data_IF_855955587984
#
_entry.id   IF_855955587984
#
_cell.length_a   1.000
_cell.length_b   1.000
_cell.length_c   1.000
_cell.angle_alpha   90.00
_cell.angle_beta   90.00
_cell.angle_gamma   90.00
#
_symmetry.space_group_name_H-M   'P 1'
#
loop_
_entity.id
_entity.type
_entity.pdbx_description
1 polymer ?
#
# COMPACT_ATOMS: atom_id res chain seq x y z
N UNK A 1 32.57 19.27 12.65
CA UNK A 1 31.67 18.55 13.60
C UNK A 1 30.45 18.68 13.47
N UNK A 2 29.67 17.27 12.95
CA UNK A 2 28.82 17.16 12.13
C UNK A 2 27.31 17.34 13.60
N UNK A 3 26.66 18.21 13.85
CA UNK A 3 25.71 18.46 15.26
C UNK A 3 24.30 17.85 14.40
N UNK A 4 23.96 16.47 15.33
CA UNK A 4 22.63 15.75 15.00
C UNK A 4 22.06 16.08 15.85
N UNK A 5 20.80 16.86 15.63
CA UNK A 5 20.11 17.42 17.08
C UNK A 5 18.42 16.84 16.33
N UNK A 6 17.87 16.43 17.29
CA UNK A 6 16.69 16.15 16.83
C UNK A 6 15.59 16.95 17.70
N UNK A 7 15.96 17.92 18.29
CA UNK A 7 15.21 19.37 19.01
C UNK A 7 15.49 20.63 17.93
N UNK A 8 14.18 21.26 18.16
CA UNK A 8 13.76 22.68 17.73
C UNK A 8 15.04 23.85 17.57
N UNK A 9 15.67 24.05 18.61
CA UNK A 9 16.34 24.48 18.60
C UNK A 9 18.13 24.19 18.73
N UNK A 10 19.15 24.66 18.38
CA UNK A 10 20.41 24.43 18.86
C UNK A 10 20.79 25.53 19.17
N UNK A 11 21.72 25.71 20.53
CA UNK A 11 22.59 26.74 21.00
C UNK A 11 23.88 26.32 19.98
N UNK A 12 24.61 27.42 19.67
CA UNK A 12 26.11 27.90 19.17
C UNK A 12 26.57 29.01 20.00
N UNK A 13 27.60 28.70 21.16
CA UNK A 13 28.61 29.71 21.69
C UNK A 13 29.12 30.62 20.34
N UNK A 14 28.34 31.64 20.24
CA UNK A 14 29.51 32.49 19.06
C UNK A 14 30.41 33.05 19.89
N UNK A 15 31.13 33.34 18.90
CA UNK A 15 32.82 34.13 19.19
C UNK A 15 32.61 35.31 18.40
N UNK A 16 32.61 36.61 18.65
CA UNK A 16 32.41 37.43 18.08
C UNK A 16 32.61 37.86 16.27
N UNK A 17 31.92 37.88 15.51
CA UNK A 17 31.66 38.15 13.86
C UNK A 17 31.39 36.75 13.44
N UNK A 18 30.73 35.69 13.86
CA UNK A 18 30.24 34.58 13.14
C UNK A 18 29.13 34.83 12.87
N UNK A 19 28.77 34.81 11.51
CA UNK A 19 27.06 34.56 11.10
C UNK A 19 26.84 32.97 10.91
N UNK A 20 25.39 32.71 11.47
CA UNK A 20 25.14 31.30 11.05
C UNK A 20 24.29 31.42 10.62
N UNK A 21 24.30 31.30 9.12
CA UNK A 21 23.26 30.47 8.38
C UNK A 21 22.38 29.21 8.33
N UNK A 22 22.19 29.10 9.37
CA UNK A 22 21.24 27.97 9.58
C UNK A 22 20.10 27.19 8.87
N UNK A 23 20.14 26.65 7.90
CA UNK A 23 19.06 26.05 6.87
C UNK A 23 18.80 24.91 7.71
N UNK A 24 17.76 25.28 8.62
CA UNK A 24 17.03 23.62 9.07
C UNK A 24 16.33 23.15 8.25
N UNK A 25 16.94 21.92 7.10
CA UNK A 25 15.84 21.03 6.40
C UNK A 25 15.62 20.23 6.92
N UNK A 26 14.39 20.30 7.23
CA UNK A 26 13.77 19.01 8.11
C UNK A 26 13.82 17.47 7.31
N UNK A 27 14.77 16.69 7.51
CA UNK A 27 15.19 15.66 7.06
C UNK A 27 13.83 14.86 7.48
N UNK A 28 12.76 14.81 6.39
CA UNK A 28 12.00 14.06 6.21
C UNK A 28 12.25 12.24 6.55
N UNK A 29 12.44 11.73 7.05
CA UNK A 29 13.04 10.53 6.87
C UNK A 29 12.46 9.30 5.95
N UNK A 30 13.40 8.75 5.41
CA UNK A 30 13.04 7.97 3.60
C UNK A 30 11.87 6.76 4.79
N UNK A 31 10.75 7.27 4.03
CA UNK A 31 9.52 6.81 4.17
C UNK A 31 9.22 5.52 3.29
N UNK A 32 8.96 4.00 3.50
CA UNK A 32 8.53 3.15 2.94
C UNK A 32 7.31 3.32 3.49
N UNK A 33 6.22 3.98 2.05
CA UNK A 33 5.18 3.92 2.21
C UNK A 33 4.02 2.56 1.29
N UNK A 34 4.82 1.77 0.87
CA UNK A 34 3.85 0.56 0.28
C UNK A 34 4.10 -0.65 1.37
N UNK A 35 4.95 -0.61 2.36
CA UNK A 35 5.20 -1.48 3.11
C UNK A 35 3.80 -2.80 3.11
N UNK A 36 2.90 -3.05 3.81
CA UNK A 36 2.27 -4.23 3.43
C UNK A 36 1.42 -4.22 2.15
N UNK A 37 1.68 -2.98 1.05
CA UNK A 37 1.14 -3.09 -0.06
C UNK A 37 2.02 -3.00 -0.92
N UNK A 38 3.47 -3.63 -0.97
CA UNK A 38 4.03 -4.65 -1.82
C UNK A 38 3.44 -6.13 -2.36
N UNK A 39 3.31 -5.83 -3.44
CA UNK A 39 3.49 -6.99 -4.47
C UNK A 39 1.48 -7.49 -3.64
N UNK A 40 1.58 -6.85 -3.37
CA UNK A 40 -0.63 -7.31 -2.72
C UNK A 40 -0.95 -8.24 -4.22
N UNK A 41 -1.99 -9.64 -4.05
CA UNK A 41 -2.24 -10.27 -5.32
C UNK A 41 -3.38 -10.79 -4.60
N UNK A 42 -4.27 -11.06 -5.23
CA UNK A 42 -5.53 -11.64 -4.92
C UNK A 42 -5.81 -12.95 -6.03
N UNK A 43 -6.04 -14.28 -5.32
CA UNK A 43 -6.96 -15.39 -5.93
C UNK A 43 -8.37 -15.19 -5.68
N UNK A 44 -9.30 -15.36 -7.07
CA UNK A 44 -10.71 -15.78 -6.61
C UNK A 44 -11.04 -16.52 -7.07
N UNK A 45 -11.72 -17.41 -6.23
CA UNK A 45 -12.60 -17.95 -6.75
C UNK A 45 -14.32 -17.71 -6.22
N UNK A 46 -15.36 -18.49 -6.18
CA UNK A 46 -16.62 -18.34 -6.03
C UNK A 46 -16.36 -19.14 -4.95
N UNK A 47 -15.47 -19.87 -3.88
CA UNK A 47 -15.97 -20.26 -2.66
C UNK A 47 -14.81 -19.73 -1.91
N UNK A 48 -13.60 -18.93 -2.44
CA UNK A 48 -12.29 -18.93 -1.51
C UNK A 48 -11.94 -17.91 -2.04
N UNK A 49 -11.41 -16.75 -1.00
CA UNK A 49 -10.58 -15.48 -1.83
C UNK A 49 -8.74 -16.12 -0.63
N UNK A 50 -7.69 -15.62 -1.65
CA UNK A 50 -6.22 -15.68 -1.62
C UNK A 50 -5.94 -14.67 -1.73
N UNK A 51 -4.92 -14.43 -0.33
CA UNK A 51 -4.71 -12.89 -0.66
C UNK A 51 -3.17 -13.20 0.24
N UNK A 52 -2.31 -12.17 -1.01
CA UNK A 52 -0.58 -12.09 -0.52
C UNK A 52 -0.55 -10.42 -0.67
N UNK A 53 0.26 -10.42 0.28
CA UNK A 53 0.77 -8.82 0.62
C UNK A 53 2.27 -8.68 0.70
N UNK A 54 2.72 -7.83 1.28
CA UNK A 54 4.01 -7.31 1.16
C UNK A 54 4.59 -7.36 3.09
N UNK A 55 5.87 -8.45 3.47
CA UNK A 55 6.43 -8.46 5.10
C UNK A 55 6.38 -7.06 5.07
N UNK A 56 6.14 -6.57 6.42
CA UNK A 56 6.29 -5.32 7.18
C UNK A 56 7.57 -5.73 8.14
N UNK A 57 8.42 -5.27 8.44
CA UNK A 57 9.91 -5.02 9.33
C UNK A 57 8.68 -4.95 10.94
N UNK A 58 9.20 -5.72 11.65
CA UNK A 58 8.88 -5.83 13.05
C UNK A 58 7.67 -6.43 13.33
N UNK A 59 7.44 -6.55 12.55
CA UNK A 59 5.75 -7.26 12.47
C UNK A 59 5.67 -8.98 13.10
N UNK A 60 4.83 -8.57 14.40
CA UNK A 60 5.08 -10.43 15.00
C UNK A 60 3.75 -11.47 13.81
N UNK A 61 2.85 -10.75 13.06
CA UNK A 61 1.68 -11.44 12.13
C UNK A 61 1.04 -10.25 11.83
N UNK A 62 -0.04 -10.79 11.25
CA UNK A 62 -1.52 -10.37 10.38
C UNK A 62 -2.62 -10.58 10.54
N UNK A 63 -3.53 -9.71 10.91
CA UNK A 63 -4.65 -9.66 11.19
C UNK A 63 -5.61 -9.45 10.04
N UNK A 64 -6.26 -10.44 9.11
CA UNK A 64 -7.01 -10.15 8.03
C UNK A 64 -8.73 -9.72 8.14
N UNK A 65 -8.83 -8.73 8.00
CA UNK A 65 -10.31 -7.77 8.13
C UNK A 65 -11.31 -8.09 6.86
N UNK A 66 -12.27 -8.61 7.04
CA UNK A 66 -13.46 -8.73 5.96
C UNK A 66 -14.80 -8.51 6.41
N UNK A 67 -15.34 -7.54 5.68
CA UNK A 67 -17.11 -7.54 5.28
C UNK A 67 -17.42 -7.17 4.56
N UNK A 68 -19.19 -7.26 4.00
CA UNK A 68 -19.98 -7.08 3.17
C UNK A 68 -19.65 -5.99 2.40
N UNK A 69 -19.39 -5.71 1.21
CA UNK A 69 -19.43 -4.25 0.69
C UNK A 69 -20.49 -3.11 1.54
N UNK A 70 -21.63 -3.21 1.37
CA UNK A 70 -22.28 -2.80 2.23
C UNK A 70 -22.67 -2.62 3.21
N UNK A 71 -21.69 -3.26 3.90
CA UNK A 71 -21.83 -2.48 5.35
C UNK A 71 -20.58 -2.23 6.16
N UNK A 72 -20.36 -1.47 7.41
CA UNK A 72 -19.21 -1.15 7.66
C UNK A 72 -18.21 -1.84 8.19
N UNK A 73 -16.97 -1.66 8.15
CA UNK A 73 -15.71 -2.76 8.05
C UNK A 73 -15.99 -2.86 10.20
N UNK A 74 -16.01 -4.12 10.02
CA UNK A 74 -15.45 -5.02 11.55
C UNK A 74 -14.23 -4.69 11.38
N UNK A 75 -13.84 -3.60 12.43
CA UNK A 75 -12.35 -3.49 12.72
C UNK A 75 -11.89 -4.29 14.00
N UNK A 76 -12.52 -4.79 14.64
CA UNK A 76 -12.46 -5.23 16.06
C UNK A 76 -12.05 -6.69 15.66
N UNK A 77 -12.94 -7.65 15.32
CA UNK A 77 -12.66 -9.10 14.73
C UNK A 77 -12.54 -9.55 13.23
N UNK A 78 -11.11 -9.53 13.25
CA UNK A 78 -10.26 -10.28 12.22
C UNK A 78 -11.15 -11.77 11.49
N UNK A 79 -11.63 -12.39 10.65
CA UNK A 79 -11.62 -13.21 9.54
C UNK A 79 -10.61 -14.50 9.58
N UNK A 80 -9.40 -13.83 9.81
CA UNK A 80 -8.49 -14.71 10.32
C UNK A 80 -7.12 -13.88 10.52
N UNK A 81 -6.17 -14.68 11.95
CA UNK A 81 -4.84 -13.97 11.98
C UNK A 81 -4.34 -15.21 11.46
N UNK A 82 -2.78 -14.83 11.41
CA UNK A 82 -1.75 -15.26 10.74
C UNK A 82 -0.71 -14.86 11.42
N UNK A 83 0.38 -15.73 12.11
CA UNK A 83 1.16 -15.46 12.64
C UNK A 83 2.33 -15.32 12.39
N UNK A 84 3.66 -14.73 12.65
CA UNK A 84 4.60 -14.98 12.26
C UNK A 84 5.34 -13.48 10.98
N UNK A 85 6.20 -12.65 11.09
CA UNK A 85 6.50 -11.87 10.43
C UNK A 85 6.31 -12.27 8.91
N UNK A 86 7.12 -13.56 8.37
CA UNK A 86 7.04 -13.92 7.16
C UNK A 86 6.33 -14.64 6.70
N UNK A 87 5.06 -15.14 7.51
CA UNK A 87 3.56 -15.72 7.09
C UNK A 87 2.95 -14.08 6.00
N UNK A 88 3.26 -14.42 5.16
CA UNK A 88 2.21 -13.32 4.23
C UNK A 88 1.24 -13.28 3.12
N UNK A 89 0.68 -14.72 3.28
CA UNK A 89 -0.71 -14.84 2.57
C UNK A 89 -1.29 -15.92 3.64
N UNK A 90 -2.61 -15.67 2.98
CA UNK A 90 -3.99 -16.29 3.60
C UNK A 90 -4.58 -17.01 2.69
N UNK A 91 -5.95 -18.19 2.73
CA UNK A 91 -6.92 -18.26 1.93
C UNK A 91 -8.55 -18.21 2.34
N UNK A 92 -8.91 -17.56 2.37
CA UNK A 92 -10.38 -17.54 3.49
C UNK A 92 -11.45 -18.21 2.53
N UNK A 93 -12.56 -19.00 3.40
CA UNK A 93 -13.31 -19.55 2.66
C UNK A 93 -15.01 -19.68 3.45
N UNK A 94 -14.74 -18.74 4.71
CA UNK A 94 -15.48 -17.80 5.76
C UNK A 94 -15.51 -16.76 5.69
N UNK A 95 -16.21 -15.79 6.01
CA UNK A 95 -16.55 -15.11 6.74
C UNK A 95 -17.58 -14.49 7.60
N UNK A 96 -16.86 -14.31 8.99
CA UNK A 96 -17.69 -14.74 10.45
C UNK A 96 -18.62 -15.46 10.15
N UNK A 97 -18.04 -16.96 9.95
CA UNK A 97 -19.20 -18.27 9.74
C UNK A 97 -19.45 -18.15 8.69
N UNK A 98 -20.31 -17.17 8.08
CA UNK A 98 -20.83 -17.87 6.46
C UNK A 98 -19.97 -18.22 5.52
N UNK A 99 -20.51 -19.06 4.13
CA UNK A 99 -18.90 -19.28 3.34
C UNK A 99 -18.97 -17.94 2.32
N UNK A 100 -18.13 -17.95 1.79
CA UNK A 100 -17.57 -16.39 0.74
C UNK A 100 -18.77 -16.73 -0.23
N UNK A 101 -19.23 -18.15 -0.74
CA UNK A 101 -20.22 -18.50 -2.17
C UNK A 101 -21.90 -17.44 -1.47
N UNK A 102 -21.54 -17.42 -0.79
CA UNK A 102 -22.99 -16.69 -0.47
C UNK A 102 -23.17 -14.99 -0.19
N UNK A 103 -21.59 -14.68 -0.86
CA UNK A 103 -21.15 -13.04 -0.60
C UNK A 103 -20.76 -12.59 -2.05
N UNK A 104 -21.88 -11.26 -2.92
CA UNK A 104 -21.13 -10.94 -3.93
C UNK A 104 -20.14 -9.93 -3.91
N UNK A 105 -20.17 -8.93 -3.03
CA UNK A 105 -19.18 -8.13 -3.40
C UNK A 105 -18.34 -7.40 -1.39
N UNK A 106 -17.14 -8.00 -1.16
CA UNK A 106 -16.53 -7.56 -0.03
C UNK A 106 -15.73 -6.89 -0.30
N UNK A 107 -15.40 -6.32 0.70
CA UNK A 107 -14.33 -5.15 1.49
C UNK A 107 -13.24 -6.08 2.32
N UNK A 108 -11.87 -5.82 2.17
CA UNK A 108 -10.82 -6.74 2.50
C UNK A 108 -9.66 -5.64 3.05
N UNK A 109 -9.34 -6.11 4.33
CA UNK A 109 -7.45 -4.94 4.73
C UNK A 109 -7.04 -5.78 5.38
N UNK A 110 -5.95 -5.98 5.51
CA UNK A 110 -4.68 -6.86 6.07
C UNK A 110 -4.14 -5.59 7.13
N UNK A 111 -3.51 -5.96 8.33
CA UNK A 111 -3.21 -4.61 9.18
C UNK A 111 -2.20 -6.30 9.95
N UNK A 112 -0.84 -5.50 9.52
CA UNK A 112 0.08 -5.80 10.57
C UNK A 112 0.71 -5.24 11.83
N UNK A 113 0.79 -6.52 12.70
CA UNK A 113 0.89 -5.85 14.78
C UNK A 113 1.74 -6.72 14.84
N UNK A 114 2.58 -5.68 15.37
CA UNK A 114 2.92 -5.99 17.01
C UNK A 114 3.04 -6.47 18.14
N UNK A 115 3.22 -6.98 19.01
CA UNK A 115 2.98 -7.21 20.04
C UNK A 115 3.75 -6.26 21.46
N UNK A 116 3.24 -5.79 21.57
CA UNK A 116 3.99 -5.15 22.89
C UNK A 116 3.30 -5.47 24.00
N UNK A 117 3.20 -5.98 25.33
CA UNK A 117 3.19 -6.17 26.51
C UNK A 117 2.19 -7.65 25.92
N UNK A 118 2.58 -8.40 25.65
CA UNK A 118 1.25 -9.55 25.00
C UNK A 118 -0.03 -8.82 23.97
N UNK A 119 0.03 -7.36 23.77
CA UNK A 119 -1.24 -7.48 23.06
C UNK A 119 -0.70 -6.60 22.43
N UNK A 120 -1.80 -7.15 21.07
CA UNK A 120 -1.49 -6.36 19.39
C UNK A 120 -1.63 -4.76 19.07
N UNK A 121 -0.40 -4.28 18.62
CA UNK A 121 -0.17 -3.28 17.83
C UNK A 121 -0.25 -3.20 17.18
N UNK A 122 -1.27 -2.22 15.79
CA UNK A 122 -1.34 -2.45 14.61
C UNK A 122 -0.02 -1.36 14.07
N UNK A 123 0.88 -1.73 13.49
CA UNK A 123 2.29 -0.91 12.74
C UNK A 123 1.77 -0.37 11.41
N UNK A 124 1.18 -1.31 10.31
CA UNK A 124 0.66 -1.33 9.48
C UNK A 124 -0.94 -1.51 8.77
N UNK A 125 -0.73 -1.04 7.67
CA UNK A 125 -2.44 -1.47 7.16
C UNK A 125 -2.24 -1.50 5.71
N UNK A 126 -2.93 -2.60 4.67
CA UNK A 126 -3.34 -2.73 3.04
C UNK A 126 -4.19 -1.35 2.99
N UNK A 127 -4.36 -1.09 2.09
CA UNK A 127 -5.29 -0.52 1.08
C UNK A 127 -6.89 -1.18 1.53
N UNK A 128 -7.61 -0.82 1.23
CA UNK A 128 -8.98 -1.22 1.54
C UNK A 128 -9.07 -1.90 0.28
N UNK A 129 -9.41 -3.02 -0.42
CA UNK A 129 -9.65 -3.72 -1.46
C UNK A 129 -11.19 -4.38 -1.53
N UNK A 130 -11.68 -3.76 -2.66
CA UNK A 130 -12.83 -4.74 -3.12
C UNK A 130 -12.83 -5.50 -3.92
N UNK A 131 -13.47 -6.40 -3.23
CA UNK A 131 -13.16 -8.32 -4.32
C UNK A 131 -14.97 -8.66 -4.77
N UNK A 132 -15.67 -8.46 -6.10
CA UNK A 132 -16.18 -9.16 -6.77
C UNK A 132 -15.97 -10.66 -6.72
N UNK A 133 -17.16 -11.72 -5.71
CA UNK A 133 -17.16 -12.67 -5.26
C UNK A 133 -17.81 -13.51 -6.73
N UNK A 134 -19.26 -13.13 -6.38
CA UNK A 134 -20.31 -13.43 -7.05
C UNK A 134 -20.81 -12.41 -7.77
N UNK A 135 -20.93 -11.91 -8.88
CA UNK A 135 -21.94 -10.90 -9.35
C UNK A 135 -21.85 -11.53 -10.94
N UNK A 136 -23.11 -11.12 -11.23
CA UNK A 136 -23.63 -10.99 -12.86
C UNK A 136 -23.20 -9.70 -13.58
N UNK A 137 -22.93 -8.41 -13.29
CA UNK A 137 -23.07 -7.43 -13.73
C UNK A 137 -21.39 -7.32 -13.55
N UNK A 138 -20.56 -7.67 -12.50
CA UNK A 138 -19.37 -6.48 -11.76
C UNK A 138 -18.28 -8.28 -12.21
N UNK A 139 -17.06 -7.29 -12.19
CA UNK A 139 -15.79 -8.42 -12.38
C UNK A 139 -14.71 -7.33 -11.48
N UNK A 140 -13.62 -8.28 -11.20
CA UNK A 140 -12.48 -7.90 -10.79
C UNK A 140 -11.82 -7.67 -11.64
N UNK A 141 -10.48 -6.52 -11.64
CA UNK A 141 -9.26 -6.65 -12.30
C UNK A 141 -8.37 -7.80 -12.37
N UNK A 142 -8.29 -8.36 -13.57
CA UNK A 142 -7.22 -9.60 -13.56
C UNK A 142 -5.99 -8.98 -14.02
N UNK A 143 -5.10 -7.70 -14.21
CA UNK A 143 -4.18 -7.49 -14.82
C UNK A 143 -4.42 -5.88 -14.55
N UNK A 144 -2.77 -5.24 -14.09
CA UNK A 144 -2.71 -3.91 -14.08
C UNK A 144 -1.35 -3.67 -14.91
N UNK A 145 -1.89 -2.90 -16.36
CA UNK A 145 -0.36 -3.14 -17.33
C UNK A 145 -0.34 -1.54 -17.51
N UNK A 146 1.50 -1.07 -17.64
CA UNK A 146 1.99 0.18 -17.63
C UNK A 146 2.47 0.16 -18.71
N UNK A 147 2.68 1.35 -19.45
CA UNK A 147 3.52 1.59 -20.72
C UNK A 147 4.65 1.40 -20.53
N UNK A 148 5.45 1.77 -19.27
CA UNK A 148 6.62 1.10 -19.26
C UNK A 148 6.81 1.19 -17.57
N UNK A 149 7.81 -0.34 -17.25
CA UNK A 149 7.73 -1.00 -16.09
C UNK A 149 9.16 -0.23 -15.25
N UNK A 150 9.90 0.32 -16.03
CA UNK A 150 10.98 1.90 -15.55
C UNK A 150 11.15 2.70 -16.12
N UNK A 151 11.57 3.99 -15.20
CA UNK A 151 11.73 5.29 -15.26
C UNK A 151 13.30 5.80 -14.94
N UNK A 152 13.89 6.57 -15.70
CA UNK A 152 14.82 7.52 -15.21
C UNK A 152 14.85 8.76 -15.65
N UNK A 153 14.66 9.76 -14.02
CA UNK A 153 14.54 10.87 -14.21
C UNK A 153 14.99 11.84 -13.63
N UNK A 154 15.09 13.31 -13.76
CA UNK A 154 16.44 14.00 -13.07
C UNK A 154 15.82 14.18 -12.32
N UNK A 155 16.54 15.07 -11.35
CA UNK A 155 15.17 16.04 -9.52
C UNK A 155 14.82 16.48 -10.49
N UNK A 156 13.42 16.55 -9.40
CA UNK A 156 12.65 17.74 -10.05
C UNK A 156 10.98 17.56 -11.13
N UNK A 157 11.76 16.64 -12.16
CA UNK A 157 10.45 16.01 -12.92
C UNK A 157 10.05 15.32 -12.23
N UNK A 158 8.67 14.83 -13.14
CA UNK A 158 7.30 14.37 -13.07
C UNK A 158 7.07 13.67 -13.79
N UNK A 159 6.67 12.60 -13.61
CA UNK A 159 6.15 11.25 -14.50
C UNK A 159 4.49 11.00 -14.08
N UNK A 160 3.45 10.99 -14.87
CA UNK A 160 2.18 10.44 -15.09
C UNK A 160 2.15 9.31 -15.17
N UNK A 161 1.60 7.76 -14.19
CA UNK A 161 1.79 6.76 -14.61
C UNK A 161 -0.10 6.19 -14.91
N UNK A 162 -0.13 5.74 -16.15
CA UNK A 162 -1.57 5.86 -16.52
C UNK A 162 -1.28 3.89 -16.33
N UNK A 163 -2.10 3.79 -15.78
CA UNK A 163 -2.44 2.24 -15.68
C UNK A 163 -3.71 1.84 -16.43
N UNK A 164 -3.23 0.38 -17.00
CA UNK A 164 -4.66 0.20 -17.60
C UNK A 164 -4.86 -0.98 -17.24
N UNK A 165 -5.99 -1.25 -16.79
CA UNK A 165 -6.60 -2.41 -16.54
C UNK A 165 -7.57 -3.40 -17.20
N UNK A 166 -7.24 -4.67 -16.88
CA UNK A 166 -7.82 -5.80 -17.89
C UNK A 166 -8.70 -6.21 -16.64
N UNK A 167 -10.21 -6.34 -17.19
CA UNK A 167 -10.99 -7.33 -16.36
C UNK A 167 -10.91 -8.63 -16.54
N UNK A 168 -11.16 -9.28 -15.25
CA UNK A 168 -11.44 -11.08 -15.45
C UNK A 168 -12.38 -11.21 -16.21
N UNK A 169 -13.04 -10.98 -16.82
CA UNK A 169 -14.72 -10.89 -17.56
C UNK A 169 -15.09 -9.99 -18.28
N UNK A 170 -14.44 -9.80 -19.41
CA UNK A 170 -14.64 -9.13 -20.62
C UNK A 170 -16.25 -8.37 -20.62
N UNK A 171 -16.87 -9.44 -20.29
CA UNK A 171 -18.45 -8.85 -20.92
C UNK A 171 -19.36 -8.29 -19.35
N UNK A 172 -18.29 -8.14 -18.72
CA UNK A 172 -18.85 -7.67 -17.19
C UNK A 172 -18.15 -6.01 -16.98
N UNK A 173 -18.65 -5.51 -16.12
CA UNK A 173 -18.46 -4.46 -15.93
C UNK A 173 -17.04 -4.16 -14.33
N UNK A 174 -16.47 -3.57 -14.43
CA UNK A 174 -15.98 -3.37 -13.19
C UNK A 174 -16.32 -2.74 -12.06
N UNK A 175 -15.69 -2.53 -11.02
CA UNK A 175 -16.31 -1.38 -9.89
C UNK A 175 -16.84 -0.26 -10.58
N UNK A 176 -17.08 0.30 -9.73
CA UNK A 176 -17.60 2.23 -10.84
C UNK A 176 -16.25 2.68 -9.57
N UNK A 177 -16.87 3.81 -9.37
CA UNK A 177 -16.36 4.77 -8.58
C UNK A 177 -16.74 4.78 -6.99
N UNK A 178 -17.70 4.32 -6.84
CA UNK A 178 -18.62 4.42 -5.64
C UNK A 178 -18.13 3.13 -4.49
N UNK A 179 -17.21 2.02 -4.60
CA UNK A 179 -16.16 1.38 -4.19
C UNK A 179 -15.08 1.96 -4.11
N UNK A 180 -14.47 3.49 -4.17
CA UNK A 180 -13.17 3.63 -4.07
C UNK A 180 -12.50 3.63 -5.72
N UNK A 181 -11.32 4.31 -5.69
CA UNK A 181 -10.53 4.88 -6.64
C UNK A 181 -10.12 3.23 -7.07
N UNK A 182 -9.71 3.21 -8.72
CA UNK A 182 -9.71 1.96 -9.72
C UNK A 182 -7.81 1.98 -8.77
N UNK A 183 -6.99 2.46 -8.41
CA UNK A 183 -5.73 2.66 -8.60
C UNK A 183 -5.16 3.45 -7.05
N UNK A 184 -4.12 2.27 -6.14
CA UNK A 184 -3.68 3.89 -5.47
C UNK A 184 -2.05 3.05 -5.77
N UNK A 185 -1.41 4.04 -5.30
CA UNK A 185 0.30 4.67 -5.67
C UNK A 185 0.78 4.41 -4.24
N UNK A 186 2.04 3.88 -4.26
CA UNK A 186 3.11 3.42 -3.30
C UNK A 186 4.72 3.19 -3.58
N UNK A 187 5.06 4.20 -2.69
CA UNK A 187 6.35 4.30 -3.27
C UNK A 187 7.13 3.90 -1.98
N UNK A 188 8.33 2.90 -2.53
CA UNK A 188 9.49 2.56 -1.32
C UNK A 188 10.43 3.13 -0.82
N UNK A 189 10.30 4.48 -0.98
CA UNK A 189 11.67 5.36 -0.46
C UNK A 189 10.74 6.90 -1.18
N UNK A 190 10.39 7.86 -0.25
CA UNK A 190 9.62 8.88 -0.75
C UNK A 190 11.06 10.23 -0.49
N UNK A 191 12.11 9.87 -0.07
CA UNK A 191 13.27 10.45 0.29
C UNK A 191 13.64 11.09 -1.97
N UNK A 192 13.54 9.84 -2.37
CA UNK A 192 13.69 9.47 -3.88
C UNK A 192 12.52 9.80 -4.84
N UNK A 193 11.35 9.34 -4.94
CA UNK A 193 10.38 9.86 -5.33
C UNK A 193 8.96 9.76 -4.66
N UNK A 194 8.03 10.35 -5.07
CA UNK A 194 6.95 10.59 -4.10
C UNK A 194 5.77 10.67 -4.79
N UNK A 195 4.75 9.72 -5.11
CA UNK A 195 3.60 9.40 -5.64
C UNK A 195 2.30 10.07 -5.54
N UNK A 196 1.67 10.27 -5.76
CA UNK A 196 -0.08 11.16 -5.61
C UNK A 196 -1.02 10.23 -6.07
N UNK A 197 -2.09 10.60 -5.91
CA UNK A 197 -3.29 9.29 -6.00
C UNK A 197 -3.60 9.28 -7.24
N UNK A 198 -3.54 10.61 -8.07
CA UNK A 198 -3.76 10.52 -9.56
C UNK A 198 -2.29 9.54 -10.27
N UNK A 199 -1.42 9.49 -9.67
CA UNK A 199 0.31 8.45 -10.09
C UNK A 199 1.01 9.61 -10.79
N UNK A 200 1.04 10.69 -10.52
CA UNK A 200 2.02 11.70 -10.82
C UNK A 200 3.09 11.51 -9.29
N UNK A 201 4.46 10.61 -10.01
CA UNK A 201 5.57 10.51 -9.62
C UNK A 201 6.59 11.69 -9.57
N UNK A 202 7.06 12.44 -8.65
CA UNK A 202 7.87 13.52 -8.86
C UNK A 202 9.24 12.88 -7.90
N UNK A 203 10.18 12.79 -8.74
CA UNK A 203 11.61 13.05 -8.06
C UNK A 203 11.95 13.59 -7.51
N UNK A 204 12.71 13.42 -6.10
CA UNK A 204 12.72 14.71 -4.70
C UNK A 204 14.88 14.23 -5.19
N UNK A 205 15.12 13.74 -4.94
CA UNK A 205 16.05 12.95 -4.77
C UNK A 205 17.17 12.22 -5.42
N UNK A 206 18.49 11.85 -6.08
CA UNK A 206 19.00 11.26 -6.65
C UNK A 206 19.00 9.70 -5.47
N UNK A 207 18.86 8.61 -6.55
CA UNK A 207 18.81 7.02 -5.89
C UNK A 207 17.56 6.50 -6.60
N UNK A 208 17.06 4.98 -6.18
CA UNK A 208 16.17 4.21 -6.44
C UNK A 208 15.22 3.82 -5.57
N UNK A 209 14.27 3.25 -6.24
CA UNK A 209 12.78 2.79 -5.61
C UNK A 209 12.04 2.62 -6.64
N UNK A 210 10.89 2.24 -6.04
CA UNK A 210 9.70 1.48 -6.34
C UNK A 210 8.54 1.87 -6.50
N UNK A 211 7.76 2.24 -7.40
CA UNK A 211 6.16 2.65 -7.57
C UNK A 211 5.36 1.39 -7.27
N UNK A 212 4.48 1.08 -6.72
CA UNK A 212 3.35 -0.50 -6.66
C UNK A 212 2.36 0.64 -7.04
N UNK A 213 1.73 0.37 -8.14
CA UNK A 213 0.53 0.79 -8.76
C UNK A 213 -0.46 -0.57 -8.19
N UNK A 214 -1.72 -0.57 -7.55
CA UNK A 214 -2.61 -1.20 -6.47
C UNK A 214 -4.27 -1.30 -7.22
N UNK A 215 -4.38 -2.57 -8.29
CA UNK A 215 -5.67 -2.02 -9.06
C UNK A 215 -6.83 -2.34 -7.04
N UNK A 216 -7.77 -1.99 -7.02
CA UNK A 216 -8.89 -1.96 -6.09
C UNK A 216 -9.10 -2.99 -5.90
N UNK A 217 -8.83 -4.12 -6.74
CA UNK A 217 -9.31 -5.78 -7.06
C UNK A 217 -7.68 -6.77 -5.99
N UNK A 218 -6.82 -6.26 -5.82
CA UNK A 218 -5.96 -6.43 -4.96
C UNK A 218 -4.67 -6.83 -5.76
N UNK A 219 -4.45 -6.85 -7.40
CA UNK A 219 -3.45 -7.27 -8.36
C UNK A 219 -3.06 -5.67 -8.57
N UNK A 220 -1.24 -5.89 -8.48
CA UNK A 220 -0.20 -5.01 -8.43
C UNK A 220 0.58 -5.24 -9.43
N UNK A 221 1.00 -3.72 -10.26
CA UNK A 221 2.38 -4.03 -11.00
C UNK A 221 3.05 -2.94 -10.29
N UNK A 222 4.48 -3.58 -10.17
CA UNK A 222 5.54 -2.57 -9.95
C UNK A 222 6.33 -1.83 -11.14
N UNK A 223 6.44 -0.42 -10.66
CA UNK A 223 7.19 0.35 -11.74
C UNK A 223 8.56 0.91 -11.38
N UNK A 224 9.72 1.13 -11.59
CA UNK A 224 10.85 0.79 -10.55
C UNK A 224 10.92 2.62 -11.68
N UNK A 225 11.80 3.15 -10.58
CA UNK A 225 12.21 4.95 -10.19
C UNK A 225 13.58 4.75 -9.88
N UNK A 226 14.34 5.42 -11.06
CA UNK A 226 15.63 6.16 -10.87
C UNK A 226 15.85 7.53 -11.09
N UNK A 227 16.46 8.31 -9.96
CA UNK A 227 16.70 9.69 -10.19
C UNK A 227 18.10 9.62 -10.12
N UNK A 228 18.37 10.23 -11.12
CA UNK A 228 19.84 11.09 -11.83
C UNK A 228 19.68 12.67 -11.12
#
# INVERSE_FOLDING_TARGET
DSFKSTKTSVRVAANNNMTINAKFVAQIPARDTAGINKNIQTAITNKSLTIKWGKVAGANGYDVFMQNCSKKMDTKNPVKTVRGASSNKTTITKMHGTALSKSSIVKIQVKAYKLVNGKKKYIDKSVLLHIVLNSEKRTNIKKVTLAKKAYTMSVKRAVTLKPVFTPANASKLLLGAEHGPRAFYYSTNTNVAIVDANGVVKAKASGKCTIYVISISGVSSPVQITVR
#
